data_IF_460051402200
#
_entry.id   IF_460051402200
#
_cell.length_a   1.000
_cell.length_b   1.000
_cell.length_c   1.000
_cell.angle_alpha   90.00
_cell.angle_beta   90.00
_cell.angle_gamma   90.00
#
_symmetry.space_group_name_H-M   'P 1'
#
loop_
_entity.id
_entity.type
_entity.pdbx_description
1 polymer ?
#
# COMPACT_ATOMS: atom_id res chain seq x y z
N UNK A 1 7.13 -53.07 63.10
CA UNK A 1 5.85 -53.43 62.61
C UNK A 1 5.41 -52.73 61.44
N UNK A 2 5.76 -53.64 60.22
CA UNK A 2 5.45 -53.11 59.00
C UNK A 2 4.28 -52.79 59.36
N UNK A 3 4.05 -52.42 58.01
CA UNK A 3 2.78 -52.33 57.06
C UNK A 3 3.10 -51.63 55.61
N UNK A 4 2.88 -52.15 54.26
CA UNK A 4 3.47 -51.90 53.21
C UNK A 4 1.86 -51.34 52.52
N UNK A 5 2.78 -50.53 51.40
CA UNK A 5 1.53 -49.98 50.81
C UNK A 5 1.47 -50.74 49.48
N UNK A 6 0.58 -51.63 48.91
CA UNK A 6 0.83 -52.45 47.22
C UNK A 6 0.24 -51.25 46.33
N UNK A 7 1.39 -51.39 45.55
CA UNK A 7 1.70 -50.36 44.36
C UNK A 7 0.74 -51.03 42.63
N UNK A 8 -0.35 -50.10 42.82
CA UNK A 8 -0.96 -50.10 41.70
C UNK A 8 -0.49 -49.98 40.69
N UNK A 9 -0.38 -50.85 39.74
CA UNK A 9 0.12 -50.67 38.24
C UNK A 9 -0.61 -50.80 37.32
N UNK A 10 -0.81 -49.19 36.94
CA UNK A 10 -2.15 -48.85 35.28
C UNK A 10 -1.24 -49.17 33.89
N UNK A 11 -1.45 -50.42 33.46
CA UNK A 11 -0.61 -50.50 32.21
C UNK A 11 -1.76 -49.59 31.10
N UNK A 12 -0.85 -48.49 30.73
CA UNK A 12 -1.09 -47.28 29.81
C UNK A 12 -0.94 -47.94 28.56
N UNK A 13 -2.02 -48.45 27.65
CA UNK A 13 -2.08 -49.02 26.41
C UNK A 13 -2.17 -47.96 25.62
N UNK A 14 -0.68 -47.48 24.78
CA UNK A 14 -0.94 -46.92 24.20
C UNK A 14 -1.19 -46.79 22.57
N UNK A 15 -2.66 -45.80 22.03
CA UNK A 15 -2.99 -45.61 20.96
C UNK A 15 -2.69 -45.16 19.94
N UNK A 16 -1.87 -45.96 19.41
CA UNK A 16 -0.93 -45.81 18.47
C UNK A 16 -1.95 -44.53 17.32
N UNK A 17 -1.48 -42.92 17.34
CA UNK A 17 -2.18 -41.90 16.55
C UNK A 17 -1.77 -42.31 15.20
N UNK A 18 -2.92 -43.03 14.12
CA UNK A 18 -2.59 -42.98 12.45
C UNK A 18 -2.34 -41.45 12.26
N UNK A 19 -1.51 -41.72 11.97
CA UNK A 19 -0.71 -39.68 11.08
C UNK A 19 -1.66 -39.68 9.87
N UNK A 20 -2.81 -38.69 10.06
CA UNK A 20 -3.11 -38.45 8.85
C UNK A 20 -2.26 -37.48 7.80
N UNK A 21 -2.07 -37.77 6.35
CA UNK A 21 -1.56 -38.07 5.34
C UNK A 21 -1.48 -36.14 5.29
N UNK A 22 -0.28 -35.97 5.32
CA UNK A 22 0.02 -33.89 5.54
C UNK A 22 -0.73 -33.59 4.09
N UNK A 23 -1.70 -32.49 4.20
CA UNK A 23 -2.86 -32.02 2.97
C UNK A 23 -1.26 -31.31 2.18
N UNK A 24 -1.57 -31.48 0.72
CA UNK A 24 -0.47 -30.68 0.51
C UNK A 24 -0.40 -29.25 0.09
N UNK A 25 0.77 -28.43 0.36
CA UNK A 25 0.60 -26.80 0.58
C UNK A 25 -0.21 -26.78 -0.59
N UNK A 26 -0.92 -25.35 -0.32
CA UNK A 26 -1.63 -24.52 -1.30
C UNK A 26 -0.06 -23.77 -1.79
N UNK A 27 -0.08 -24.00 -2.73
CA UNK A 27 0.48 -23.52 -3.86
C UNK A 27 0.16 -22.24 -4.33
N UNK A 28 1.25 -21.22 -4.37
CA UNK A 28 0.97 -19.83 -4.76
C UNK A 28 -0.22 -19.63 -6.02
N UNK A 29 -0.88 -19.24 -5.58
CA UNK A 29 -1.93 -18.57 -6.43
C UNK A 29 -1.69 -18.38 -7.99
N UNK A 30 -1.20 -18.92 -8.44
CA UNK A 30 -1.15 -19.24 -9.90
C UNK A 30 -2.21 -18.25 -10.55
N UNK A 31 -2.06 -16.95 -10.92
CA UNK A 31 -3.48 -16.79 -11.87
C UNK A 31 -3.97 -17.86 -13.08
N UNK A 32 -5.32 -18.60 -12.42
CA UNK A 32 -6.26 -19.80 -13.34
C UNK A 32 -5.61 -19.08 -14.84
N UNK A 33 -4.98 -20.09 -14.88
CA UNK A 33 -4.73 -20.63 -16.77
C UNK A 33 -5.98 -20.08 -17.44
N UNK A 34 -5.92 -19.70 -18.53
CA UNK A 34 -6.63 -19.14 -19.91
C UNK A 34 -7.22 -20.76 -20.15
N UNK A 35 -8.96 -20.81 -19.89
CA UNK A 35 -9.32 -21.94 -20.67
C UNK A 35 -9.24 -22.32 -21.75
N UNK A 36 -8.87 -23.92 -21.82
CA UNK A 36 -7.82 -24.12 -23.24
C UNK A 36 -9.35 -23.77 -24.58
N UNK A 37 -10.43 -24.06 -23.99
CA UNK A 37 -11.63 -22.96 -24.84
C UNK A 37 -10.71 -21.70 -25.54
N UNK A 38 -9.84 -20.79 -25.28
CA UNK A 38 -9.36 -19.96 -25.56
C UNK A 38 -8.16 -20.09 -26.13
N UNK A 39 -7.53 -20.85 -26.47
CA UNK A 39 -6.16 -21.19 -26.96
C UNK A 39 -6.43 -21.12 -28.14
N UNK A 40 -5.34 -19.64 -28.83
CA UNK A 40 -5.39 -19.25 -30.14
C UNK A 40 -6.05 -18.23 -30.83
N UNK A 41 -7.34 -18.48 -29.65
CA UNK A 41 -8.42 -16.78 -30.24
C UNK A 41 -7.96 -15.56 -29.48
N UNK A 42 -8.52 -14.80 -30.60
CA UNK A 42 -8.38 -12.91 -30.10
C UNK A 42 -9.56 -12.77 -28.85
N UNK A 43 -9.32 -11.67 -28.27
CA UNK A 43 -10.44 -11.06 -26.77
C UNK A 43 -11.42 -10.81 -27.85
N UNK A 44 -11.24 -10.80 -29.20
CA UNK A 44 -12.64 -10.21 -29.83
C UNK A 44 -13.32 -11.74 -30.07
N UNK A 45 -12.85 -12.42 -30.27
CA UNK A 45 -13.59 -14.02 -31.30
C UNK A 45 -14.16 -14.61 -29.32
N UNK A 46 -13.13 -14.26 -28.44
CA UNK A 46 -13.67 -15.10 -27.21
C UNK A 46 -14.61 -14.17 -26.76
N UNK A 47 -15.20 -12.97 -26.47
CA UNK A 47 -16.48 -12.51 -25.91
C UNK A 47 -17.82 -12.21 -27.23
N UNK A 48 -17.48 -12.64 -28.60
CA UNK A 48 -18.57 -12.93 -29.45
C UNK A 48 -18.70 -14.23 -28.85
N UNK A 49 -18.80 -15.17 -28.51
CA UNK A 49 -19.18 -16.19 -27.93
C UNK A 49 -20.71 -15.80 -27.22
N UNK A 50 -20.41 -14.69 -26.16
CA UNK A 50 -21.33 -14.25 -25.32
C UNK A 50 -22.44 -13.54 -25.77
N UNK A 51 -23.89 -14.11 -26.17
CA UNK A 51 -24.87 -13.24 -26.56
C UNK A 51 -25.07 -12.18 -25.25
N UNK A 52 -25.19 -10.79 -26.08
CA UNK A 52 -25.33 -9.59 -24.86
C UNK A 52 -26.66 -9.94 -24.51
N UNK A 53 -26.73 -9.42 -22.90
CA UNK A 53 -27.87 -9.71 -22.02
C UNK A 53 -27.98 -10.79 -21.11
N UNK A 54 -27.81 -12.00 -21.85
CA UNK A 54 -28.08 -13.29 -21.33
C UNK A 54 -27.22 -13.50 -19.84
N UNK A 55 -25.74 -13.01 -20.22
CA UNK A 55 -24.82 -13.66 -18.75
C UNK A 55 -23.82 -12.37 -18.72
N UNK A 56 -24.66 -11.55 -18.28
CA UNK A 56 -23.40 -10.07 -17.89
C UNK A 56 -22.34 -10.40 -16.99
N UNK A 57 -22.37 -11.00 -16.29
CA UNK A 57 -21.19 -11.34 -15.23
C UNK A 57 -20.79 -12.31 -15.64
N UNK A 58 -20.99 -13.17 -16.15
CA UNK A 58 -20.02 -13.95 -17.21
C UNK A 58 -18.99 -13.05 -18.11
N UNK A 59 -19.24 -12.15 -18.69
CA UNK A 59 -19.04 -11.54 -19.95
C UNK A 59 -17.77 -10.61 -19.18
N UNK A 60 -18.14 -9.58 -17.86
CA UNK A 60 -17.04 -9.16 -16.92
C UNK A 60 -16.30 -10.43 -16.99
N UNK A 61 -16.45 -11.50 -16.17
CA UNK A 61 -14.84 -11.94 -15.48
C UNK A 61 -14.20 -12.29 -16.75
N UNK A 62 -14.67 -12.62 -18.14
CA UNK A 62 -13.82 -12.79 -19.73
C UNK A 62 -12.72 -11.67 -19.42
N UNK A 63 -14.16 -10.44 -19.39
CA UNK A 63 -12.66 -9.04 -19.79
C UNK A 63 -11.55 -9.08 -18.05
N UNK A 64 -11.97 -9.37 -16.98
CA UNK A 64 -11.07 -9.06 -16.08
C UNK A 64 -10.27 -10.29 -16.44
N UNK A 65 -10.29 -11.68 -16.61
CA UNK A 65 -9.24 -12.13 -17.23
C UNK A 65 -8.77 -12.06 -18.54
N UNK A 66 -8.95 -11.48 -19.45
CA UNK A 66 -8.33 -10.91 -20.38
C UNK A 66 -7.20 -9.86 -20.42
N UNK A 67 -8.02 -8.76 -19.54
CA UNK A 67 -7.06 -7.51 -19.76
C UNK A 67 -6.52 -7.01 -18.43
N UNK A 68 -6.98 -7.79 -17.24
CA UNK A 68 -7.04 -6.81 -15.78
C UNK A 68 -5.37 -6.86 -15.08
N UNK A 69 -4.72 -7.28 -16.35
CA UNK A 69 -2.96 -7.46 -15.96
C UNK A 69 -2.44 -6.22 -16.93
N UNK A 70 -3.21 -5.53 -17.31
CA UNK A 70 -2.93 -4.05 -18.49
C UNK A 70 -3.04 -3.14 -17.59
N UNK A 71 -1.92 -1.90 -17.62
CA UNK A 71 -2.10 -0.66 -16.93
C UNK A 71 -2.92 0.33 -18.18
N UNK A 72 -3.47 0.81 -17.66
CA UNK A 72 -4.89 2.16 -18.55
C UNK A 72 -3.76 3.47 -19.11
N UNK A 73 -2.72 3.50 -18.72
CA UNK A 73 -2.35 4.21 -19.76
C UNK A 73 -0.82 4.32 -20.58
N UNK A 74 -0.03 3.46 -19.35
CA UNK A 74 1.60 2.66 -19.65
C UNK A 74 1.74 1.00 -20.25
N UNK A 75 2.34 0.87 -21.40
CA UNK A 75 2.76 -0.45 -21.89
C UNK A 75 3.41 -1.40 -20.58
N UNK A 76 2.88 -1.40 -19.06
CA UNK A 76 3.49 -2.26 -18.43
C UNK A 76 2.07 -2.88 -17.49
N UNK A 77 2.68 -3.65 -17.08
CA UNK A 77 1.60 -4.61 -16.34
C UNK A 77 1.27 -4.11 -14.87
N UNK A 78 -0.41 -3.73 -14.35
CA UNK A 78 -0.64 -3.67 -13.22
C UNK A 78 0.05 -4.62 -11.93
N UNK A 79 0.21 -4.17 -10.68
CA UNK A 79 0.44 -4.75 -9.22
C UNK A 79 -0.81 -5.81 -9.12
N UNK A 80 -0.68 -6.85 -8.63
CA UNK A 80 -1.28 -7.95 -7.96
C UNK A 80 -2.39 -7.06 -7.23
N UNK A 81 -2.11 -6.01 -6.33
CA UNK A 81 -3.03 -5.57 -5.58
C UNK A 81 -4.07 -4.98 -6.17
N UNK A 82 -3.58 -3.78 -7.48
CA UNK A 82 -4.07 -3.41 -7.80
C UNK A 82 -5.16 -4.25 -8.90
N UNK A 83 -4.70 -5.24 -9.48
CA UNK A 83 -5.91 -6.25 -10.32
C UNK A 83 -6.67 -6.25 -9.33
N UNK A 84 -6.46 -7.06 -7.82
CA UNK A 84 -7.10 -7.73 -6.98
C UNK A 84 -8.68 -6.43 -6.63
N UNK A 85 -7.96 -5.28 -6.43
CA UNK A 85 -8.63 -3.78 -6.29
C UNK A 85 -10.20 -3.81 -7.31
N UNK A 86 -9.36 -3.80 -8.43
CA UNK A 86 -10.10 -3.23 -9.85
C UNK A 86 -11.01 -4.76 -9.85
N UNK A 87 -10.34 -5.96 -9.85
CA UNK A 87 -11.90 -6.71 -10.24
C UNK A 87 -13.05 -6.71 -9.13
N UNK A 88 -12.28 -6.94 -7.60
CA UNK A 88 -13.27 -6.67 -6.82
C UNK A 88 -14.44 -5.48 -7.24
N UNK A 89 -13.69 -3.78 -7.00
CA UNK A 89 -14.61 -3.27 -7.57
C UNK A 89 -15.49 -3.07 -8.99
N UNK A 90 -15.29 -3.78 -9.99
CA UNK A 90 -15.84 -3.79 -11.00
C UNK A 90 -17.23 -5.14 -10.90
N UNK A 91 -16.87 -5.72 -10.03
CA UNK A 91 -17.72 -6.94 -9.71
C UNK A 91 -18.74 -6.38 -8.87
N UNK A 92 -18.56 -5.55 -7.99
CA UNK A 92 -19.53 -5.26 -6.85
C UNK A 92 -20.35 -3.38 -8.01
N UNK A 93 -19.61 -3.38 -8.51
CA UNK A 93 -20.29 -2.05 -9.75
C UNK A 93 -21.11 -2.46 -10.53
N UNK A 94 -21.10 -3.31 -11.15
CA UNK A 94 -22.05 -4.07 -11.89
C UNK A 94 -23.38 -4.97 -10.76
N UNK A 95 -23.53 -5.32 -9.56
CA UNK A 95 -23.96 -5.51 -8.79
C UNK A 95 -25.14 -4.69 -8.12
N UNK A 96 -24.03 -3.84 -8.15
CA UNK A 96 -24.83 -2.18 -7.34
C UNK A 96 -25.43 -1.65 -8.11
N UNK A 97 -25.14 -1.38 -9.61
CA UNK A 97 -26.44 -1.23 -10.37
C UNK A 97 -27.89 -1.44 -10.06
N UNK A 98 -27.81 -2.91 -9.72
CA UNK A 98 -29.49 -3.43 -9.86
C UNK A 98 -29.90 -3.02 -8.17
N UNK A 99 -29.03 -3.40 -7.01
CA UNK A 99 -29.19 -3.59 -5.92
C UNK A 99 -29.26 -1.85 -5.04
N UNK A 100 -28.97 -0.84 -5.82
CA UNK A 100 -28.41 0.24 -4.93
C UNK A 100 -29.17 1.18 -6.18
N UNK A 101 -28.57 1.64 -7.83
CA UNK A 101 -28.59 2.32 -8.73
C UNK A 101 -29.99 1.99 -9.20
N UNK A 102 -30.83 1.23 -9.27
CA UNK A 102 -32.24 1.67 -9.32
C UNK A 102 -32.86 0.37 -10.84
N UNK A 103 -31.70 -0.29 -10.85
CA UNK A 103 -31.74 -0.62 -12.41
C UNK A 103 -32.51 -1.82 -12.35
N UNK A 104 -33.27 -2.58 -13.59
CA UNK A 104 -33.79 -3.63 -13.50
C UNK A 104 -33.48 -5.00 -13.33
N UNK A 105 -32.03 -4.77 -14.46
CA UNK A 105 -31.49 -6.02 -14.75
C UNK A 105 -29.53 -5.51 -14.71
N UNK A 106 -28.90 -6.07 -14.15
CA UNK A 106 -27.33 -6.55 -14.59
C UNK A 106 -26.95 -5.81 -16.19
N UNK A 107 -26.70 -5.18 -16.50
CA UNK A 107 -26.43 -4.65 -17.85
C UNK A 107 -24.69 -5.38 -18.26
N UNK A 108 -24.72 -6.03 -19.35
CA UNK A 108 -23.64 -6.25 -20.06
C UNK A 108 -22.99 -5.17 -20.19
N UNK A 109 -21.43 -5.59 -19.53
CA UNK A 109 -20.41 -4.57 -19.78
C UNK A 109 -20.19 -3.69 -21.15
N UNK A 110 -20.36 -4.36 -22.57
CA UNK A 110 -20.49 -3.81 -23.27
C UNK A 110 -21.60 -2.81 -23.63
N UNK A 111 -22.52 -2.99 -23.21
CA UNK A 111 -24.13 -2.29 -22.97
C UNK A 111 -24.07 -0.93 -21.69
N UNK A 112 -22.57 -1.26 -21.50
CA UNK A 112 -22.29 0.21 -20.38
C UNK A 112 -22.84 1.26 -20.97
N UNK A 113 -23.86 2.52 -20.12
CA UNK A 113 -24.07 3.54 -20.68
C UNK A 113 -23.46 4.96 -19.88
N UNK A 114 -23.56 6.03 -20.03
CA UNK A 114 -23.34 6.99 -19.43
C UNK A 114 -24.48 7.40 -18.13
N UNK A 115 -25.55 6.92 -18.53
CA UNK A 115 -26.75 6.74 -17.50
C UNK A 115 -26.30 5.61 -16.07
N UNK A 116 -26.20 4.87 -16.45
CA UNK A 116 -25.19 3.59 -15.32
C UNK A 116 -24.32 3.95 -14.81
N UNK A 117 -23.59 5.44 -15.23
CA UNK A 117 -22.15 5.46 -14.75
C UNK A 117 -22.55 6.67 -13.71
N UNK A 118 -23.54 7.81 -14.02
CA UNK A 118 -24.10 8.84 -13.67
C UNK A 118 -25.18 8.35 -12.12
N UNK A 119 -25.73 7.76 -12.61
CA UNK A 119 -26.37 6.76 -11.32
C UNK A 119 -25.79 6.26 -10.09
N UNK A 120 -24.49 5.47 -10.96
CA UNK A 120 -23.75 5.10 -9.61
C UNK A 120 -23.04 5.86 -8.93
N UNK A 121 -22.88 7.25 -9.85
CA UNK A 121 -22.04 8.32 -9.13
C UNK A 121 -22.81 9.21 -7.95
N UNK A 122 -23.97 8.97 -8.46
CA UNK A 122 -25.57 9.81 -7.26
C UNK A 122 -25.29 8.54 -5.95
N UNK A 123 -25.39 7.35 -6.42
CA UNK A 123 -24.81 6.20 -4.87
C UNK A 123 -23.55 6.70 -4.45
N UNK A 124 -22.86 7.19 -4.64
CA UNK A 124 -21.44 7.37 -4.08
C UNK A 124 -21.16 8.52 -3.40
N UNK A 125 -22.33 9.39 -3.83
CA UNK A 125 -22.20 10.96 -3.17
C UNK A 125 -23.43 10.34 -2.09
N UNK A 126 -24.48 10.05 -2.15
CA UNK A 126 -25.52 9.60 -1.38
C UNK A 126 -24.48 8.75 0.27
N UNK A 127 -23.73 7.85 -0.17
CA UNK A 127 -22.87 7.11 0.50
C UNK A 127 -21.66 7.92 1.33
N UNK A 128 -21.17 9.54 0.35
CA UNK A 128 -20.34 10.30 1.46
C UNK A 128 -19.21 9.53 1.18
N UNK A 129 -18.91 8.46 -0.25
CA UNK A 129 -17.61 8.31 -0.05
C UNK A 129 -15.94 9.54 -0.72
N UNK A 130 -14.98 8.85 -0.39
CA UNK A 130 -14.14 9.96 -0.35
C UNK A 130 -13.21 10.33 -1.62
N UNK A 131 -12.86 11.80 -1.67
CA UNK A 131 -12.37 11.80 -2.82
C UNK A 131 -12.13 10.96 -3.67
N UNK A 132 -10.89 10.28 -3.02
CA UNK A 132 -9.89 9.82 -3.43
C UNK A 132 -10.80 8.26 -4.32
N UNK A 133 -11.55 8.14 -3.38
CA UNK A 133 -12.43 6.54 -3.49
C UNK A 133 -12.88 6.97 -4.97
N UNK A 134 -13.99 7.71 -4.86
CA UNK A 134 -14.94 7.98 -6.24
C UNK A 134 -13.57 8.34 -7.31
N UNK A 135 -12.85 8.74 -7.66
CA UNK A 135 -11.65 9.30 -8.59
C UNK A 135 -10.74 7.63 -8.69
N UNK A 136 -10.59 6.45 -8.18
CA UNK A 136 -10.38 5.58 -7.87
C UNK A 136 -10.97 4.47 -8.72
N UNK A 137 -12.56 4.47 -8.48
CA UNK A 137 -13.80 3.88 -9.15
C UNK A 137 -13.55 4.43 -10.69
N UNK A 138 -13.88 5.64 -10.89
CA UNK A 138 -13.82 6.06 -12.31
C UNK A 138 -12.77 5.90 -13.17
N UNK A 139 -11.28 5.67 -12.26
CA UNK A 139 -10.40 5.39 -13.15
C UNK A 139 -10.36 3.86 -13.26
N UNK A 140 -10.99 3.06 -12.73
CA UNK A 140 -11.45 1.40 -13.05
C UNK A 140 -12.46 1.22 -14.03
N UNK A 141 -13.42 2.46 -14.05
CA UNK A 141 -14.09 2.31 -14.83
C UNK A 141 -13.74 2.90 -16.37
N UNK A 142 -12.69 3.58 -16.93
CA UNK A 142 -11.87 4.04 -17.49
C UNK A 142 -11.13 3.14 -17.89
N UNK A 143 -10.56 2.18 -17.26
CA UNK A 143 -9.73 1.40 -17.81
C UNK A 143 -10.62 -0.32 -18.25
N UNK A 144 -11.89 -0.07 -17.74
CA UNK A 144 -13.27 -1.28 -18.27
C UNK A 144 -13.75 -0.39 -19.74
N UNK A 145 -13.47 0.97 -20.38
CA UNK A 145 -13.90 0.99 -21.04
C UNK A 145 -12.89 0.74 -22.69
N UNK A 146 -11.37 1.05 -21.85
CA UNK A 146 -10.57 1.22 -22.57
C UNK A 146 -9.98 -0.78 -23.17
N UNK A 147 -10.85 -1.68 -22.17
CA UNK A 147 -10.85 -3.16 -22.56
C UNK A 147 -11.62 -3.00 -23.77
N UNK A 148 -12.71 -2.53 -23.43
CA UNK A 148 -13.78 -2.76 -24.52
C UNK A 148 -13.30 -1.66 -25.94
N UNK A 149 -12.27 -1.14 -26.08
CA UNK A 149 -12.32 0.15 -27.50
C UNK A 149 -13.00 0.92 -26.74
N UNK A 150 -13.73 1.76 -25.68
CA UNK A 150 -14.49 2.83 -25.46
C UNK A 150 -13.64 4.25 -24.89
N UNK A 151 -12.37 4.25 -25.46
CA UNK A 151 -11.60 5.72 -25.03
C UNK A 151 -12.43 6.88 -24.71
N UNK A 152 -12.40 7.56 -24.08
CA UNK A 152 -13.07 8.76 -23.64
C UNK A 152 -14.74 8.41 -23.39
N UNK A 153 -15.00 7.55 -23.05
CA UNK A 153 -16.51 7.24 -22.68
C UNK A 153 -16.13 7.47 -21.20
N UNK A 154 -15.64 7.27 -19.99
CA UNK A 154 -15.62 7.73 -19.28
C UNK A 154 -15.35 9.33 -19.08
N UNK A 155 -16.50 9.92 -18.69
CA UNK A 155 -16.31 11.31 -18.86
C UNK A 155 -15.36 12.27 -17.11
N UNK A 156 -14.99 13.39 -17.74
CA UNK A 156 -14.85 14.03 -16.18
C UNK A 156 -15.66 13.89 -15.56
N UNK A 157 -15.15 13.86 -13.89
CA UNK A 157 -16.02 13.95 -12.70
C UNK A 157 -17.36 15.04 -12.57
N UNK A 158 -17.01 16.22 -13.12
CA UNK A 158 -17.84 16.99 -13.26
C UNK A 158 -19.23 17.02 -14.28
N UNK A 159 -18.59 16.14 -15.54
CA UNK A 159 -20.27 15.87 -15.90
C UNK A 159 -21.15 15.00 -15.50
N UNK A 160 -20.97 13.82 -14.06
CA UNK A 160 -22.03 13.41 -13.16
C UNK A 160 -22.27 13.96 -12.44
N UNK A 161 -22.39 15.47 -12.39
CA UNK A 161 -22.52 16.29 -11.34
C UNK A 161 -21.71 16.74 -9.92
N UNK A 162 -20.59 16.09 -10.01
CA UNK A 162 -19.43 16.00 -9.07
C UNK A 162 -18.93 17.64 -8.75
N UNK A 163 -19.16 17.91 -7.81
CA UNK A 163 -18.16 19.68 -7.43
C UNK A 163 -16.87 18.96 -7.49
N UNK A 164 -16.23 20.43 -7.36
CA UNK A 164 -14.73 19.96 -7.15
C UNK A 164 -14.00 19.48 -6.01
N UNK A 165 -14.69 19.37 -4.78
CA UNK A 165 -14.76 18.97 -3.65
C UNK A 165 -14.88 17.25 -3.41
N UNK A 166 -15.95 17.05 -4.30
CA UNK A 166 -16.66 15.67 -3.90
C UNK A 166 -15.46 14.68 -4.49
N UNK A 167 -14.57 15.57 -5.67
CA UNK A 167 -13.61 14.27 -6.42
C UNK A 167 -12.11 14.94 -6.24
N UNK A 168 -11.87 16.16 -5.77
CA UNK A 168 -10.00 16.65 -5.96
C UNK A 168 -9.47 15.81 -4.79
N UNK A 169 -8.71 15.19 -5.05
CA UNK A 169 -7.87 14.53 -4.26
C UNK A 169 -7.03 15.53 -3.06
N UNK A 170 -7.15 15.39 -2.01
CA UNK A 170 -5.77 16.18 -0.89
C UNK A 170 -4.40 15.25 -1.08
N UNK A 171 -3.65 15.97 -1.78
CA UNK A 171 -2.34 14.82 -1.12
C UNK A 171 -1.42 15.50 -0.21
N UNK A 172 -1.53 16.10 0.15
CA UNK A 172 -0.71 17.02 1.40
C UNK A 172 -1.64 16.50 2.36
N UNK A 173 -0.36 16.25 3.44
CA UNK A 173 -1.09 16.06 4.93
C UNK A 173 -1.74 17.26 5.54
N UNK A 174 -2.87 16.93 6.04
CA UNK A 174 -3.72 18.32 7.28
C UNK A 174 -3.68 18.16 8.33
N UNK A 175 -3.11 16.74 8.74
CA UNK A 175 -2.86 16.67 10.53
C UNK A 175 -1.47 15.99 10.90
N UNK A 176 -1.20 16.22 11.41
CA UNK A 176 0.17 15.27 11.85
C UNK A 176 -0.19 13.55 12.03
N UNK A 177 0.24 12.62 11.91
CA UNK A 177 -0.41 11.17 12.09
C UNK A 177 0.73 10.53 12.67
N UNK A 178 1.99 11.31 13.40
CA UNK A 178 2.86 10.45 14.05
C UNK A 178 2.40 9.76 15.52
N UNK A 179 2.89 8.83 15.84
CA UNK A 179 2.53 8.14 17.42
C UNK A 179 2.61 9.50 18.47
N UNK A 180 3.81 9.95 18.33
CA UNK A 180 3.91 10.69 19.47
C UNK A 180 2.46 12.27 19.27
N UNK A 181 2.09 12.41 18.19
CA UNK A 181 0.84 13.38 18.18
C UNK A 181 -0.28 12.66 18.38
N UNK A 182 -0.33 11.61 18.61
CA UNK A 182 -1.35 10.84 18.75
C UNK A 182 -1.14 10.78 20.72
N UNK A 183 -0.24 10.67 21.19
CA UNK A 183 -0.04 10.51 22.47
C UNK A 183 0.47 9.47 22.97
N UNK A 184 1.02 8.58 21.81
CA UNK A 184 1.60 7.29 22.24
C UNK A 184 3.50 7.40 22.18
N UNK A 185 3.51 6.93 23.49
CA UNK A 185 4.78 6.09 23.62
C UNK A 185 5.15 5.29 22.74
N UNK A 186 6.06 5.49 21.63
CA UNK A 186 6.40 4.50 20.82
C UNK A 186 7.55 3.30 21.02
N UNK A 187 8.24 3.86 22.48
CA UNK A 187 9.84 3.02 22.44
C UNK A 187 8.78 2.13 23.46
N UNK A 188 7.81 2.64 24.56
CA UNK A 188 7.04 1.57 25.82
C UNK A 188 5.87 0.72 24.94
N UNK A 189 5.40 1.03 24.03
CA UNK A 189 4.66 0.19 22.89
C UNK A 189 5.33 -0.80 22.11
N UNK A 190 6.24 -0.42 21.69
CA UNK A 190 7.01 -1.60 20.93
C UNK A 190 7.80 -2.12 21.71
N UNK A 191 8.11 -2.15 22.78
CA UNK A 191 8.39 -2.74 24.06
C UNK A 191 7.90 -4.01 24.49
N UNK A 192 6.36 -3.41 24.44
CA UNK A 192 5.65 -4.52 24.89
C UNK A 192 5.07 -5.36 23.83
N UNK A 193 4.99 -4.99 22.46
CA UNK A 193 5.20 -6.31 21.37
C UNK A 193 6.38 -6.76 21.31
N UNK A 194 7.25 -6.18 21.83
CA UNK A 194 8.40 -7.52 21.72
C UNK A 194 8.14 -8.52 22.58
N UNK A 195 7.56 -8.30 23.37
CA UNK A 195 6.92 -9.35 24.40
C UNK A 195 6.10 -10.46 24.66
N UNK A 196 5.33 -9.94 23.55
CA UNK A 196 4.19 -10.79 22.85
C UNK A 196 4.50 -11.14 21.59
N UNK A 197 4.96 -10.59 20.67
CA UNK A 197 5.77 -11.21 19.70
C UNK A 197 6.78 -10.03 18.81
N UNK A 198 7.98 -11.27 19.48
CA UNK A 198 9.35 -10.28 18.82
C UNK A 198 9.52 -9.88 17.57
N UNK A 199 9.00 -10.59 16.16
CA UNK A 199 9.46 -10.51 14.92
C UNK A 199 8.72 -9.45 14.67
N UNK A 200 7.28 -9.22 15.01
CA UNK A 200 6.46 -7.83 15.17
C UNK A 200 7.35 -6.61 15.29
N UNK A 201 7.62 -6.90 17.23
CA UNK A 201 8.01 -5.55 17.76
C UNK A 201 9.38 -5.56 16.88
N UNK A 202 10.53 -6.30 16.41
CA UNK A 202 11.51 -6.18 15.78
C UNK A 202 11.22 -5.42 14.53
N UNK A 203 10.41 -5.46 13.89
CA UNK A 203 10.00 -4.80 12.75
C UNK A 203 9.25 -3.46 12.63
N UNK A 204 8.29 -3.51 13.95
CA UNK A 204 8.01 -2.30 14.31
C UNK A 204 8.96 -1.37 14.96
N UNK A 205 10.44 -1.44 15.82
CA UNK A 205 11.64 -0.69 16.15
C UNK A 205 12.29 -0.48 14.67
N UNK A 206 12.34 -1.09 13.39
CA UNK A 206 13.05 -0.72 12.28
C UNK A 206 11.60 0.08 11.44
N UNK A 207 10.65 0.33 11.48
CA UNK A 207 9.99 1.00 10.76
C UNK A 207 9.87 2.42 12.03
N UNK A 208 10.29 2.16 13.03
CA UNK A 208 10.34 3.73 14.09
C UNK A 208 12.01 4.38 14.02
N UNK A 209 13.03 3.37 13.63
CA UNK A 209 14.08 3.80 13.25
C UNK A 209 14.09 4.59 12.19
N UNK A 210 14.20 3.60 10.80
CA UNK A 210 14.58 3.87 9.25
C UNK A 210 13.45 4.17 8.02
N UNK A 211 12.20 4.74 9.23
CA UNK A 211 10.92 5.07 8.26
C UNK A 211 10.23 3.77 7.78
N UNK A 212 10.39 2.98 7.71
CA UNK A 212 10.16 1.74 6.79
C UNK A 212 8.47 1.93 7.16
N UNK A 213 8.10 0.91 5.13
CA UNK A 213 6.76 0.92 4.70
C UNK A 213 6.69 -0.75 5.60
N UNK A 214 5.38 -0.87 6.51
CA UNK A 214 4.80 -1.98 7.12
C UNK A 214 5.38 -3.22 6.26
N UNK A 215 5.02 -3.37 4.88
CA UNK A 215 5.80 -3.91 3.43
C UNK A 215 7.64 -4.52 3.65
N UNK A 216 7.39 -3.64 3.79
CA UNK A 216 9.16 -3.35 3.44
C UNK A 216 9.80 -3.82 5.36
N UNK A 217 9.63 -3.43 6.08
CA UNK A 217 9.82 -4.32 7.80
C UNK A 217 9.75 -5.38 7.59
N UNK A 218 8.40 -6.26 7.41
CA UNK A 218 8.36 -7.63 7.16
C UNK A 218 9.42 -8.34 5.97
N UNK A 219 9.42 -7.48 5.12
CA UNK A 219 10.48 -8.05 4.13
C UNK A 219 11.92 -7.28 4.01
N UNK A 220 12.33 -7.16 5.65
CA UNK A 220 13.62 -6.41 5.25
C UNK A 220 14.43 -7.81 5.81
N UNK A 221 15.62 -8.12 5.17
CA UNK A 221 16.84 -8.50 5.57
C UNK A 221 18.20 -8.14 6.42
N UNK A 222 18.44 -8.27 8.13
CA UNK A 222 19.31 -7.50 8.86
C UNK A 222 20.08 -7.24 8.40
N UNK A 223 20.53 -8.62 7.69
CA UNK A 223 22.51 -8.73 7.08
C UNK A 223 22.59 -8.69 5.94
N UNK A 224 21.82 -8.97 4.93
CA UNK A 224 21.60 -8.61 3.53
C UNK A 224 20.87 -7.35 3.01
N UNK A 225 20.32 -6.87 3.68
CA UNK A 225 19.74 -5.07 3.11
C UNK A 225 20.86 -4.13 3.47
N UNK A 226 21.98 -3.93 4.15
CA UNK A 226 23.21 -3.32 5.25
C UNK A 226 24.12 -4.12 3.91
N UNK A 227 24.70 -2.61 3.42
CA UNK A 227 26.04 -2.56 2.80
C UNK A 227 26.91 -1.80 3.21
N UNK A 228 28.04 -1.61 2.70
CA UNK A 228 28.95 -0.52 2.87
C UNK A 228 28.36 0.77 1.46
N UNK A 229 28.99 1.83 1.97
CA UNK A 229 28.42 3.25 0.92
C UNK A 229 29.58 2.11 -0.58
N UNK A 230 30.44 2.11 -0.46
CA UNK A 230 30.90 1.56 -2.02
C UNK A 230 30.82 0.75 -2.53
N UNK A 231 29.54 -0.09 -1.94
CA UNK A 231 28.68 -1.00 -2.81
C UNK A 231 26.90 -0.43 -3.39
N UNK A 232 26.95 0.73 -2.95
CA UNK A 232 25.73 1.56 -2.92
C UNK A 232 25.61 1.86 -4.41
N UNK A 233 26.70 2.15 -5.49
CA UNK A 233 26.67 3.06 -6.97
C UNK A 233 26.21 4.02 -6.62
N UNK A 234 26.33 4.91 -5.38
CA UNK A 234 26.01 6.29 -5.18
C UNK A 234 27.30 7.01 -5.26
N UNK A 235 27.29 8.69 -5.48
CA UNK A 235 28.40 9.43 -5.88
C UNK A 235 28.88 9.72 -4.74
N UNK A 236 30.12 9.97 -4.64
CA UNK A 236 31.05 10.36 -3.41
C UNK A 236 30.17 11.54 -2.96
N UNK A 237 29.80 12.14 -3.40
CA UNK A 237 29.29 13.60 -2.54
C UNK A 237 27.77 13.31 -2.54
N UNK A 238 27.48 12.33 -2.56
CA UNK A 238 25.92 11.83 -1.26
C UNK A 238 26.26 10.93 -0.45
N UNK A 239 27.77 10.62 0.28
CA UNK A 239 27.94 9.85 1.17
C UNK A 239 27.65 11.09 2.49
N UNK A 240 26.57 9.97 3.40
CA UNK A 240 26.13 10.50 4.54
C UNK A 240 26.46 9.25 5.66
N UNK A 241 26.94 8.28 5.45
CA UNK A 241 27.05 6.72 6.26
C UNK A 241 27.96 6.53 5.75
N UNK A 242 28.58 5.21 6.43
CA UNK A 242 29.90 4.23 5.53
C UNK A 242 28.91 3.07 5.89
N UNK A 243 27.83 3.28 5.80
CA UNK A 243 26.80 1.67 5.80
C UNK A 243 25.38 2.51 5.36
N UNK A 244 24.99 1.60 4.19
CA UNK A 244 23.41 1.95 4.46
C UNK A 244 22.84 0.46 4.15
N UNK A 245 20.96 0.85 4.77
CA UNK A 245 19.93 0.14 4.43
C UNK A 245 19.24 0.07 2.73
N UNK A 246 19.45 -0.65 2.10
CA UNK A 246 18.85 -1.48 1.26
C UNK A 246 17.75 -1.28 1.11
N UNK A 247 16.32 -0.43 0.39
CA UNK A 247 15.17 -0.98 0.57
C UNK A 247 14.28 -0.47 -0.37
N UNK A 248 13.85 -2.04 -1.04
CA UNK A 248 12.68 -1.89 -2.27
C UNK A 248 11.34 -1.58 -2.41
N UNK A 249 11.14 -0.46 -2.87
CA UNK A 249 9.80 -0.14 -2.36
C UNK A 249 8.84 0.04 -3.32
N UNK A 250 7.25 0.46 -3.39
CA UNK A 250 6.76 0.62 -4.20
C UNK A 250 7.10 1.08 -5.49
N UNK A 251 6.65 0.14 -6.43
CA UNK A 251 6.89 -0.34 -8.16
C UNK A 251 8.51 -0.72 -8.20
N UNK A 252 8.60 -1.08 -7.40
CA UNK A 252 10.28 -1.57 -7.11
C UNK A 252 11.38 -0.85 -7.60
N UNK A 253 11.25 0.61 -6.82
CA UNK A 253 12.49 1.53 -6.87
C UNK A 253 13.28 1.07 -5.50
N UNK A 254 14.28 1.59 -5.48
CA UNK A 254 15.56 1.26 -4.51
C UNK A 254 15.59 2.38 -4.26
N UNK A 255 15.63 2.56 -2.67
CA UNK A 255 16.35 3.74 -1.57
C UNK A 255 17.26 2.88 -0.57
N UNK A 256 18.56 4.13 -0.54
CA UNK A 256 19.15 4.06 0.65
C UNK A 256 19.24 4.84 1.77
N UNK A 257 18.87 4.13 2.71
CA UNK A 257 19.00 4.91 4.24
C UNK A 257 20.58 4.62 4.67
N UNK A 258 21.16 6.32 5.16
CA UNK A 258 22.33 5.89 6.00
C UNK A 258 22.09 5.62 7.30
N UNK A 259 23.02 4.73 7.79
CA UNK A 259 22.67 4.27 9.35
C UNK A 259 23.49 4.77 9.98
N UNK A 260 23.74 5.98 9.73
CA UNK A 260 24.84 7.17 10.71
C UNK A 260 24.11 7.76 12.07
N UNK A 261 22.93 6.92 12.58
CA UNK A 261 22.43 7.22 14.06
C UNK A 261 22.56 6.21 14.88
N UNK A 262 23.04 6.40 16.28
CA UNK A 262 23.02 4.96 16.90
C UNK A 262 21.51 3.94 17.20
N UNK A 263 20.19 5.07 16.81
CA UNK A 263 19.12 4.60 17.30
C UNK A 263 19.09 3.72 15.69
N UNK A 264 19.78 3.87 14.51
CA UNK A 264 19.50 2.65 13.98
C UNK A 264 20.34 1.86 13.48
N UNK A 265 21.56 1.74 14.38
CA UNK A 265 22.28 1.17 14.61
C UNK A 265 22.04 -0.01 15.70
N UNK A 266 21.36 0.74 16.70
CA UNK A 266 20.26 -0.57 17.71
C UNK A 266 19.42 -1.28 17.10
N UNK A 267 18.49 -0.61 16.49
CA UNK A 267 17.41 -1.09 15.71
C UNK A 267 17.50 -2.38 14.62
N UNK A 268 18.41 -1.63 14.60
CA UNK A 268 19.61 -3.38 13.01
C UNK A 268 20.10 -4.40 13.73
N UNK A 269 21.39 -3.93 15.08
CA UNK A 269 21.51 -5.11 16.07
C UNK A 269 20.71 -6.05 16.80
N UNK A 270 19.28 -5.41 16.70
CA UNK A 270 18.28 -5.85 17.92
C UNK A 270 17.45 -6.63 16.60
N UNK A 271 17.09 -6.19 15.30
CA UNK A 271 16.73 -7.15 14.03
C UNK A 271 17.60 -8.40 13.73
N UNK A 272 19.13 -8.04 13.89
CA UNK A 272 19.88 -9.17 13.63
C UNK A 272 19.64 -10.30 14.56
N UNK A 273 19.78 -10.07 15.68
CA UNK A 273 19.33 -10.80 17.06
C UNK A 273 18.35 -11.86 16.88
N UNK A 274 17.34 -11.31 16.24
CA UNK A 274 15.70 -11.40 16.01
C UNK A 274 15.59 -12.94 14.77
N UNK A 275 16.70 -12.40 14.03
CA UNK A 275 16.46 -13.58 12.73
C UNK A 275 17.34 -14.89 12.87
N UNK A 276 16.49 -16.14 12.80
CA UNK A 276 17.21 -17.45 12.64
C UNK A 276 18.78 -17.82 11.83
N UNK A 277 18.46 -17.08 10.76
CA UNK A 277 19.71 -16.77 9.55
C UNK A 277 19.86 -15.15 9.25
N UNK A 278 20.99 -15.55 8.73
CA UNK A 278 21.58 -14.34 7.86
C UNK A 278 20.97 -13.51 6.62
N UNK A 279 20.02 -14.86 6.24
CA UNK A 279 19.46 -14.47 5.11
C UNK A 279 18.28 -14.54 5.15
N UNK A 280 17.78 -14.67 6.48
CA UNK A 280 16.01 -14.60 6.86
C UNK A 280 15.92 -13.31 6.99
N UNK A 281 14.36 -13.24 6.28
CA UNK A 281 13.93 -11.96 6.60
C UNK A 281 12.93 -11.61 8.05
N UNK A 282 12.54 -10.38 8.64
CA UNK A 282 11.62 -10.05 9.41
C UNK A 282 10.84 -10.86 9.74
N UNK A 283 9.85 -11.32 8.82
CA UNK A 283 8.97 -12.10 8.62
C UNK A 283 9.13 -13.67 9.45
N UNK A 284 7.63 -14.09 9.93
CA UNK A 284 8.00 -15.86 10.34
C UNK A 284 8.80 -16.44 9.02
N UNK A 285 9.42 -16.94 8.90
CA UNK A 285 9.96 -18.09 7.65
C UNK A 285 8.47 -19.44 7.50
N UNK A 286 8.11 -19.48 8.24
CA UNK A 286 6.87 -20.72 8.29
C UNK A 286 5.47 -19.82 7.67
N UNK A 287 5.76 -19.16 7.39
CA UNK A 287 4.23 -17.48 7.08
C UNK A 287 4.57 -17.05 5.51
N UNK A 288 3.88 -17.14 4.84
CA UNK A 288 3.74 -16.23 3.55
C UNK A 288 3.60 -14.58 3.97
N UNK A 289 4.12 -13.60 2.81
CA UNK A 289 3.99 -12.35 3.27
C UNK A 289 2.16 -12.07 3.70
N UNK A 290 1.16 -12.44 2.88
CA UNK A 290 0.41 -11.88 3.29
C UNK A 290 -0.36 -12.20 4.86
N UNK A 291 0.05 -13.58 5.36
CA UNK A 291 -0.06 -14.15 6.93
C UNK A 291 0.88 -12.86 7.50
N UNK A 292 2.19 -12.99 7.49
CA UNK A 292 2.77 -11.72 8.14
C UNK A 292 2.33 -10.45 8.58
N UNK A 293 1.68 -10.03 7.01
CA UNK A 293 1.51 -8.15 7.19
C UNK A 293 0.04 -8.44 7.92
N UNK A 294 -0.47 -9.80 8.33
CA UNK A 294 -2.10 -10.12 8.76
C UNK A 294 -1.35 -10.17 10.24
N UNK A 295 -0.74 -10.91 10.75
CA UNK A 295 0.15 -11.31 11.87
C UNK A 295 0.38 -9.43 12.38
N UNK A 296 1.03 -8.75 11.76
CA UNK A 296 1.18 -7.08 12.15
C UNK A 296 0.41 -6.41 12.28
N UNK A 297 -0.85 -6.70 11.59
CA UNK A 297 -2.13 -5.49 11.66
C UNK A 297 -2.98 -6.11 12.97
N UNK A 298 -2.84 -7.51 13.09
CA UNK A 298 -3.60 -8.00 14.68
C UNK A 298 -2.81 -7.45 15.75
N UNK A 299 -1.64 -7.87 15.69
CA UNK A 299 -0.46 -6.90 16.76
C UNK A 299 -1.11 -5.50 17.11
N UNK A 300 -0.79 -4.55 15.91
CA UNK A 300 -1.43 -3.60 16.35
C UNK A 300 -2.85 -3.41 16.52
N UNK A 301 -3.56 -4.02 16.24
CA UNK A 301 -5.00 -3.62 16.99
C UNK A 301 -5.11 -4.52 18.14
N UNK A 302 -4.48 -5.48 18.67
CA UNK A 302 -4.11 -5.86 19.93
C UNK A 302 -3.69 -4.81 21.04
N UNK A 303 -2.81 -4.28 20.56
CA UNK A 303 -2.18 -3.03 21.33
C UNK A 303 -2.98 -1.75 21.17
N UNK A 304 -3.91 -1.61 20.51
CA UNK A 304 -5.05 -0.68 20.14
C UNK A 304 -4.43 0.29 19.61
N UNK A 305 -3.40 -0.13 18.41
CA UNK A 305 -3.15 1.32 17.26
C UNK A 305 -3.81 0.60 16.12
N UNK A 306 -4.64 1.78 16.26
CA UNK A 306 -5.61 1.45 15.09
C UNK A 306 -6.63 2.65 14.96
N UNK A 307 -6.83 3.76 13.84
CA UNK A 307 -7.48 4.97 14.02
C UNK A 307 -8.77 4.77 14.52
N UNK A 308 -9.67 3.76 15.02
CA UNK A 308 -10.50 3.93 15.78
C UNK A 308 -10.06 4.24 17.34
N UNK A 309 -9.16 3.38 18.21
CA UNK A 309 -8.67 3.50 19.76
C UNK A 309 -7.93 4.92 19.39
N UNK A 310 -7.07 4.96 18.80
CA UNK A 310 -5.61 5.99 19.36
C UNK A 310 -5.59 7.03 18.05
N UNK A 311 -6.61 6.78 17.18
CA UNK A 311 -6.14 7.73 16.04
C UNK A 311 -5.13 7.58 14.77
N UNK A 312 -4.13 6.55 15.28
CA UNK A 312 -3.05 6.17 14.53
C UNK A 312 -3.00 4.79 13.93
N UNK A 313 -1.98 4.67 12.63
CA UNK A 313 -1.73 3.14 12.24
C UNK A 313 -0.47 2.90 12.52
N UNK A 314 0.38 1.98 12.33
CA UNK A 314 1.55 1.87 12.05
C UNK A 314 2.27 2.44 10.88
N UNK A 315 1.69 3.10 10.09
CA UNK A 315 2.09 4.05 9.16
C UNK A 315 2.56 5.21 9.99
N UNK A 316 2.16 5.33 11.31
CA UNK A 316 2.57 6.59 11.73
C UNK A 316 4.18 6.81 12.62
N UNK A 317 4.67 5.79 12.72
CA UNK A 317 5.70 6.03 12.64
C UNK A 317 6.53 6.11 11.61
N UNK A 318 6.62 5.72 10.14
CA UNK A 318 7.09 6.53 9.18
C UNK A 318 6.79 8.03 9.36
N UNK A 319 5.53 8.71 9.35
CA UNK A 319 5.00 9.92 9.63
C UNK A 319 5.65 10.23 10.52
N UNK A 320 6.17 9.88 11.83
CA UNK A 320 7.49 10.52 12.58
C UNK A 320 8.88 10.59 11.97
N UNK A 321 9.54 10.31 11.97
CA UNK A 321 10.81 9.79 11.10
C UNK A 321 10.43 10.98 9.91
N UNK A 322 9.90 10.90 9.27
CA UNK A 322 9.87 11.78 8.00
C UNK A 322 9.42 13.62 8.58
N UNK A 323 9.13 13.75 9.41
CA UNK A 323 8.47 14.95 10.22
C UNK A 323 9.94 15.38 10.95
N UNK A 324 10.19 14.25 11.67
CA UNK A 324 11.62 14.61 12.12
C UNK A 324 13.20 14.84 11.96
N UNK A 325 12.82 14.48 10.24
CA UNK A 325 13.78 14.66 9.15
C UNK A 325 13.79 16.04 8.52
N UNK A 326 12.37 16.57 8.42
CA UNK A 326 12.52 17.85 7.80
C UNK A 326 12.77 18.65 9.08
N UNK A 327 12.62 18.22 10.36
CA UNK A 327 13.11 19.38 11.56
C UNK A 327 14.57 19.50 11.11
N UNK A 328 14.87 18.21 11.70
CA UNK A 328 16.60 18.08 11.66
C UNK A 328 16.99 19.05 10.56
N UNK A 329 16.56 19.19 9.03
CA UNK A 329 17.48 20.03 8.14
C UNK A 329 16.73 21.15 7.97
N UNK A 330 15.73 21.87 8.68
CA UNK A 330 15.47 23.25 8.73
C UNK A 330 15.27 23.90 9.95
N UNK A 331 15.54 23.51 11.03
CA UNK A 331 15.64 23.93 12.07
C UNK A 331 14.02 24.24 12.79
N UNK A 332 13.39 23.92 12.12
CA UNK A 332 11.88 24.41 12.23
C UNK A 332 10.73 23.00 12.07
N UNK A 333 9.96 22.50 12.86
CA UNK A 333 9.13 21.75 12.67
C UNK A 333 8.35 21.98 11.08
N UNK A 334 7.54 20.49 11.10
CA UNK A 334 7.23 20.89 9.91
C UNK A 334 5.88 21.34 9.59
N UNK A 335 4.99 22.06 8.10
CA UNK A 335 3.87 22.30 8.12
C UNK A 335 2.84 21.90 9.21
N UNK A 336 2.95 21.05 8.99
CA UNK A 336 1.52 19.70 9.68
C UNK A 336 2.23 19.34 11.30
N UNK A 337 2.90 19.73 11.71
CA UNK A 337 3.38 20.27 13.26
C UNK A 337 3.59 21.79 13.51
N UNK A 338 2.87 22.61 12.99
CA UNK A 338 2.45 23.86 13.35
C UNK A 338 3.64 25.07 12.53
N UNK A 339 5.10 24.22 12.18
CA UNK A 339 6.40 24.96 11.95
C UNK A 339 6.24 26.65 11.01
N UNK A 340 6.67 26.81 11.28
CA UNK A 340 6.86 28.71 10.55
C UNK A 340 7.47 28.79 9.63
N UNK A 341 7.45 29.78 8.49
CA UNK A 341 8.09 29.80 7.29
C UNK A 341 9.75 29.64 7.10
N UNK A 342 9.74 28.75 6.36
CA UNK A 342 11.19 28.98 5.97
C UNK A 342 11.47 29.40 4.85
N UNK A 343 12.88 29.47 4.24
CA UNK A 343 13.40 30.10 3.16
C UNK A 343 12.99 28.76 2.07
N UNK A 344 12.75 29.39 0.77
CA UNK A 344 12.11 28.60 -0.28
C UNK A 344 13.03 27.16 -0.95
N UNK A 345 14.20 27.68 -0.30
CA UNK A 345 15.38 27.13 -1.30
C UNK A 345 15.75 25.97 0.00
N UNK A 346 15.51 26.05 1.47
CA UNK A 346 15.44 25.40 2.09
C UNK A 346 14.45 24.42 2.52
N UNK A 347 13.33 24.82 2.24
CA UNK A 347 12.32 24.03 2.17
C UNK A 347 12.22 23.04 1.25
N UNK A 348 12.79 23.16 -0.32
CA UNK A 348 12.55 22.46 -1.27
C UNK A 348 13.63 21.61 -1.12
N UNK A 349 14.98 21.86 -0.38
CA UNK A 349 16.38 21.15 -0.35
C UNK A 349 15.27 19.72 0.76
N UNK A 350 14.71 20.44 1.84
CA UNK A 350 14.03 19.25 2.99
C UNK A 350 13.07 18.77 2.29
N UNK A 351 12.36 19.27 1.64
CA UNK A 351 11.06 18.83 1.06
C UNK A 351 11.87 17.47 0.21
N UNK A 352 12.83 17.47 -0.51
CA UNK A 352 13.77 16.86 -1.48
C UNK A 352 13.81 15.56 -0.62
N UNK A 353 14.89 16.12 0.04
CA UNK A 353 15.09 14.25 0.87
C UNK A 353 14.35 13.90 2.00
N UNK A 354 13.53 14.64 2.04
CA UNK A 354 12.26 13.61 2.79
C UNK A 354 11.75 12.76 1.79
N UNK A 355 10.82 12.78 0.72
CA UNK A 355 11.19 12.38 -0.29
C UNK A 355 11.98 11.31 -0.51
N UNK A 356 13.16 11.32 -0.89
CA UNK A 356 14.12 10.55 -1.22
C UNK A 356 13.98 9.67 -0.28
N UNK A 357 14.07 9.79 1.49
CA UNK A 357 14.24 8.67 2.30
C UNK A 357 12.42 8.47 2.18
N UNK A 358 11.53 8.60 1.69
CA UNK A 358 10.33 8.06 1.09
C UNK A 358 10.36 7.28 0.25
N UNK A 359 11.49 7.11 -0.71
CA UNK A 359 11.53 6.35 -1.39
C UNK A 359 10.31 7.09 -2.66
N UNK A 360 10.65 8.60 -2.65
CA UNK A 360 9.95 9.12 -3.78
C UNK A 360 10.90 10.16 -4.84
N UNK A 361 10.63 10.14 -5.70
CA UNK A 361 11.48 11.39 -6.74
C UNK A 361 11.63 12.97 -6.53
N UNK A 362 9.98 13.09 -6.05
CA UNK A 362 9.41 14.33 -6.62
C UNK A 362 9.24 14.83 -5.13
N UNK A 363 10.40 16.26 -5.30
CA UNK A 363 9.53 16.99 -3.41
C UNK A 363 8.55 17.37 -3.13
N UNK A 364 7.56 17.49 -4.11
CA UNK A 364 6.27 17.37 -3.76
C UNK A 364 5.56 15.99 -2.97
N UNK A 365 5.90 15.41 -3.43
CA UNK A 365 5.42 13.56 -2.59
C UNK A 365 5.72 13.69 -1.28
N UNK A 366 6.69 14.34 -0.41
CA UNK A 366 7.22 14.93 0.92
C UNK A 366 5.60 15.49 1.70
N UNK A 367 5.19 16.46 0.62
CA UNK A 367 3.58 16.98 1.24
C UNK A 367 2.74 16.04 1.73
N UNK A 368 2.30 14.51 1.57
CA UNK A 368 1.82 13.13 2.29
C UNK A 368 2.63 12.97 3.46
N UNK A 369 3.44 14.15 3.98
CA UNK A 369 3.43 13.15 5.28
C UNK A 369 3.84 14.91 6.30
N UNK A 370 4.62 16.09 5.86
CA UNK A 370 5.24 17.08 5.95
C UNK A 370 3.94 18.09 5.94
N UNK A 371 3.00 17.99 5.54
CA UNK A 371 2.11 18.99 4.67
C UNK A 371 2.63 20.09 4.08
N UNK A 372 2.01 21.34 3.92
CA UNK A 372 2.21 22.53 3.08
C UNK A 372 1.81 23.19 3.78
N UNK A 373 2.59 24.67 3.97
CA UNK A 373 2.18 26.00 4.50
C UNK A 373 1.00 26.37 3.42
N UNK A 374 0.03 26.67 4.35
CA UNK A 374 -1.46 27.32 3.04
C UNK A 374 -0.66 28.87 3.70
N UNK A 375 -0.57 29.50 2.56
CA UNK A 375 -0.69 30.83 2.46
C UNK A 375 -2.12 31.45 2.74
N UNK A 376 -2.26 32.60 3.60
CA UNK A 376 -3.46 33.04 3.81
C UNK A 376 -3.67 34.23 2.78
N UNK A 377 -4.47 33.73 1.65
CA UNK A 377 -5.12 34.30 0.65
C UNK A 377 -5.02 33.55 -0.84
N UNK A 378 -4.29 32.39 -0.37
CA UNK A 378 -4.21 31.63 -1.80
C UNK A 378 -5.22 30.85 -2.44
N UNK A 379 -6.44 30.92 -2.11
CA UNK A 379 -7.69 30.57 -2.62
C UNK A 379 -7.76 30.86 -4.31
N UNK A 380 -7.01 30.08 -4.84
CA UNK A 380 -7.39 30.23 -6.57
C UNK A 380 -8.86 30.70 -6.77
N UNK A 381 -8.80 31.69 -7.85
CA UNK A 381 -10.31 31.98 -7.82
C UNK A 381 -10.48 30.27 -8.66
N UNK A 382 -12.13 30.55 -8.75
CA UNK A 382 -12.59 29.63 -9.08
C UNK A 382 -12.85 29.80 -10.71
N UNK A 383 -11.53 29.33 -11.68
CA UNK A 383 -11.92 29.54 -12.86
C UNK A 383 -10.38 29.65 -13.56
N UNK A 384 -9.61 29.62 -12.61
CA UNK A 384 -8.17 29.28 -13.32
C UNK A 384 -8.04 28.18 -14.03
N UNK A 385 -7.19 28.32 -15.59
CA UNK A 385 -6.87 26.71 -16.45
C UNK A 385 -6.15 26.36 -15.20
N UNK A 386 -5.71 24.72 -15.29
CA UNK A 386 -5.15 24.29 -14.48
C UNK A 386 -3.58 24.26 -15.63
N UNK A 387 -2.71 24.35 -15.07
CA UNK A 387 -1.48 23.87 -15.85
C UNK A 387 -1.16 22.95 -16.53
N UNK A 388 -1.15 23.11 -18.16
CA UNK A 388 -0.89 21.78 -18.78
C UNK A 388 0.31 21.43 -17.89
N UNK A 389 -0.29 19.71 -17.77
CA UNK A 389 0.91 18.68 -16.95
C UNK A 389 2.09 18.67 -18.40
N UNK A 390 3.00 19.02 -17.99
CA UNK A 390 4.18 18.71 -19.04
C UNK A 390 4.51 17.15 -18.98
N UNK A 391 3.60 16.30 -19.77
CA UNK A 391 3.68 15.42 -20.07
C UNK A 391 5.75 14.61 -20.61
N UNK A 392 6.24 15.61 -20.61
CA UNK A 392 7.34 15.59 -21.38
C UNK A 392 8.56 15.60 -20.50
N UNK A 393 8.63 14.22 -19.88
CA UNK A 393 10.24 14.22 -19.10
C UNK A 393 10.44 12.22 -19.57
N UNK A 394 10.42 11.75 -20.76
CA UNK A 394 10.84 10.73 -21.42
C UNK A 394 12.26 11.38 -21.77
N UNK A 395 13.04 11.48 -20.17
CA UNK A 395 14.66 11.58 -20.64
C UNK A 395 15.03 10.23 -20.53
N UNK A 396 15.78 9.09 -21.36
CA UNK A 396 16.31 8.30 -21.13
C UNK A 396 17.69 8.52 -20.53
N UNK A 397 18.45 7.86 -19.72
CA UNK A 397 19.37 7.89 -19.32
C UNK A 397 19.92 6.81 -19.56
N UNK A 398 21.10 7.06 -20.78
CA UNK A 398 21.97 5.43 -21.23
C UNK A 398 22.77 4.87 -20.27
N UNK A 399 22.78 3.56 -20.59
CA UNK A 399 23.49 2.31 -19.98
C UNK A 399 24.39 2.51 -18.93
#
# INVERSE_FOLDING_TARGET
>A
MSDAIPSNTVHRTSRRRQQEPASPGRSSQQQPARPQSWAGKTPQEILARYQPGKVPLQVLEVLIKLFNSQHTALEKTVSHKTRQERAQFLRRFFCDLKQKAGFKTVPDPRNLGQKHIHAMVQVWQQAHLAPATIQTYLSFLRGLAMWMGKHGFVRKPGHYGLSLEDYRRHESARRDKSWSAQGIDAEAVIAEVCLFDLRVGASLRLMSALGLRRKESVQFRPFQHVMPFSETGLPENQQQADRYAWVKGKGGRVRWIPLDSPVHLAALEFAQGVVDSRDAHMGDPRRDLKRNLRRLDYVLEKFGITLRKRGATGHGLRHEVLNDAYEDITGVPSPVRGGGPVSPELDRAARLAVSQLAGHARARAAGAYIGTIIKPGSGRPVGSPEPKRDDDDGAAVPV
#
